data_IF_718775977391
#
_entry.id   IF_718775977391
#
_cell.length_a   1.000
_cell.length_b   1.000
_cell.length_c   1.000
_cell.angle_alpha   90.00
_cell.angle_beta   90.00
_cell.angle_gamma   90.00
#
_symmetry.space_group_name_H-M   'P 1'
#
loop_
_entity.id
_entity.type
_entity.pdbx_description
1 polymer ?
#
# COMPACT_ATOMS: atom_id res chain seq x y z
N UNK A 1 -32.03 11.40 -5.56
CA UNK A 1 -31.18 10.71 -6.40
C UNK A 1 -31.22 11.43 -7.33
N UNK A 2 -29.92 12.18 -7.94
CA UNK A 2 -29.75 13.28 -8.81
C UNK A 2 -29.42 11.78 -10.25
N UNK A 3 -30.82 11.78 -10.71
CA UNK A 3 -30.28 10.46 -12.07
C UNK A 3 -29.39 11.00 -13.22
N UNK A 4 -28.91 12.23 -12.74
CA UNK A 4 -28.34 13.03 -14.00
C UNK A 4 -26.18 13.06 -13.85
N UNK A 5 -25.54 12.66 -12.64
CA UNK A 5 -24.53 12.43 -12.45
C UNK A 5 -23.47 11.61 -13.14
N UNK A 6 -23.13 12.42 -13.87
CA UNK A 6 -21.54 11.70 -14.20
C UNK A 6 -20.78 11.29 -13.54
N UNK A 7 -20.59 9.90 -12.99
CA UNK A 7 -20.34 9.49 -12.12
C UNK A 7 -20.81 9.30 -10.49
N UNK A 8 -19.89 8.22 -9.69
CA UNK A 8 -21.05 8.27 -8.56
C UNK A 8 -20.39 8.76 -7.17
N UNK A 9 -21.30 9.58 -6.90
CA UNK A 9 -21.16 10.52 -5.64
C UNK A 9 -21.82 9.59 -4.85
N UNK A 10 -21.06 9.20 -3.28
CA UNK A 10 -21.80 8.91 -2.02
C UNK A 10 -21.36 9.13 -0.67
N UNK A 11 -22.92 9.72 -0.08
CA UNK A 11 -22.26 10.27 1.21
C UNK A 11 -23.03 9.56 2.39
N UNK A 12 -22.34 9.78 3.64
CA UNK A 12 -22.11 8.98 4.37
C UNK A 12 -24.02 8.23 5.16
N UNK A 13 -24.60 9.60 4.85
CA UNK A 13 -26.11 9.40 5.11
C UNK A 13 -27.13 8.61 4.16
N UNK A 14 -26.26 9.03 2.83
CA UNK A 14 -27.12 7.62 1.16
C UNK A 14 -26.85 6.27 1.88
N UNK A 15 -25.56 5.72 2.00
CA UNK A 15 -25.12 4.67 2.66
C UNK A 15 -25.24 3.81 3.51
N UNK A 16 -25.87 4.60 4.75
CA UNK A 16 -26.62 4.52 5.90
C UNK A 16 -27.68 4.56 5.57
N UNK A 17 -28.70 4.98 4.92
CA UNK A 17 -30.11 5.56 4.88
C UNK A 17 -30.54 3.84 4.99
N UNK A 18 -30.87 2.79 4.60
CA UNK A 18 -31.59 1.91 4.78
C UNK A 18 -30.89 0.57 5.70
N UNK A 19 -29.76 1.48 6.44
CA UNK A 19 -29.27 1.02 7.96
C UNK A 19 -28.82 1.56 8.60
N UNK A 20 -29.30 2.21 10.02
CA UNK A 20 -28.97 3.48 10.63
C UNK A 20 -28.40 2.28 11.64
N UNK A 21 -28.11 1.51 12.05
CA UNK A 21 -27.61 0.16 13.04
C UNK A 21 -26.30 0.43 12.58
N UNK A 22 -25.66 0.53 11.75
CA UNK A 22 -24.61 0.44 11.35
C UNK A 22 -23.88 1.19 11.01
N UNK A 23 -24.29 2.85 10.88
CA UNK A 23 -23.73 3.87 11.41
C UNK A 23 -23.30 4.42 12.84
N UNK A 24 -24.30 3.45 13.57
CA UNK A 24 -23.65 3.79 14.79
C UNK A 24 -22.00 2.91 15.54
N UNK A 25 -21.59 2.19 14.56
CA UNK A 25 -20.00 1.30 14.28
C UNK A 25 -19.46 1.93 13.83
N UNK A 26 -19.27 3.57 12.86
CA UNK A 26 -18.36 4.61 13.02
C UNK A 26 -17.47 5.25 13.73
N UNK A 27 -16.21 5.00 14.11
CA UNK A 27 -15.55 5.54 14.66
C UNK A 27 -15.96 7.46 14.51
N UNK A 28 -14.94 7.75 14.90
CA UNK A 28 -14.63 9.59 14.90
C UNK A 28 -14.44 9.92 13.63
N UNK A 29 -15.12 11.04 13.62
CA UNK A 29 -15.13 11.66 12.09
C UNK A 29 -13.38 11.67 11.59
N UNK A 30 -12.67 12.14 12.77
CA UNK A 30 -11.33 12.07 12.19
C UNK A 30 -10.44 11.10 12.14
N UNK A 31 -11.35 9.36 13.13
CA UNK A 31 -10.91 8.43 12.41
C UNK A 31 -11.08 7.74 11.23
N UNK A 32 -12.56 8.01 11.18
CA UNK A 32 -12.98 7.91 9.63
C UNK A 32 -11.97 8.50 8.14
N UNK A 33 -12.44 9.64 8.63
CA UNK A 33 -11.31 10.46 7.17
C UNK A 33 -9.85 9.87 7.05
N UNK A 34 -8.82 9.35 8.61
CA UNK A 34 -8.18 9.00 8.61
C UNK A 34 -7.68 7.48 7.52
N UNK A 35 -9.01 6.31 7.71
CA UNK A 35 -8.81 5.43 6.66
C UNK A 35 -9.53 5.60 5.29
N UNK A 36 -9.62 6.82 5.12
CA UNK A 36 -10.57 6.67 4.02
C UNK A 36 -8.88 7.63 2.98
N UNK A 37 -8.51 8.21 3.80
CA UNK A 37 -7.44 8.62 3.01
C UNK A 37 -5.98 7.86 2.81
N UNK A 38 -6.13 6.88 3.96
CA UNK A 38 -5.60 5.56 3.63
C UNK A 38 -5.52 4.22 2.68
N UNK A 39 -7.27 4.07 2.56
CA UNK A 39 -7.65 3.85 1.52
C UNK A 39 -7.60 4.31 -0.25
N UNK A 40 -7.56 5.34 -0.14
CA UNK A 40 -6.69 6.45 -1.33
C UNK A 40 -5.56 6.53 -1.62
N UNK A 41 -4.80 6.61 -0.68
CA UNK A 41 -3.42 6.41 -0.59
C UNK A 41 -3.50 4.81 -1.51
N UNK A 42 -3.92 3.82 -0.88
CA UNK A 42 -3.41 2.53 -1.13
C UNK A 42 -3.92 2.46 -2.34
N UNK A 43 -5.22 2.87 -2.95
CA UNK A 43 -5.42 3.20 -4.47
C UNK A 43 -4.71 3.15 -5.27
N UNK A 44 -3.89 4.77 -5.42
CA UNK A 44 -3.23 5.51 -5.70
C UNK A 44 -1.85 4.92 -6.38
N UNK A 45 -1.08 4.22 -5.29
CA UNK A 45 -0.31 3.41 -5.32
C UNK A 45 -0.03 2.54 -6.22
N UNK A 46 -1.05 1.65 -6.38
CA UNK A 46 -1.68 0.09 -6.94
C UNK A 46 -1.99 0.69 -8.48
N UNK A 47 -2.67 1.68 -8.67
CA UNK A 47 -2.69 1.94 -9.90
C UNK A 47 -2.28 3.88 -10.04
N UNK A 48 -0.75 3.59 -10.72
CA UNK A 48 -0.07 4.59 -11.06
C UNK A 48 -0.42 5.42 -12.38
N UNK A 49 -1.06 4.65 -13.16
CA UNK A 49 -1.97 5.16 -14.62
C UNK A 49 -3.35 6.15 -14.05
N UNK A 50 -3.67 6.11 -12.87
CA UNK A 50 -4.97 6.92 -12.65
C UNK A 50 -4.62 8.09 -11.87
N UNK A 51 -5.07 9.39 -12.66
CA UNK A 51 -4.84 10.45 -12.03
C UNK A 51 -6.09 10.50 -10.40
N UNK A 52 -5.82 10.77 -9.43
CA UNK A 52 -6.48 10.32 -8.17
C UNK A 52 -5.81 11.50 -7.15
N UNK A 53 -6.84 12.71 -7.32
CA UNK A 53 -6.78 13.71 -5.93
C UNK A 53 -7.77 13.49 -4.73
N UNK A 54 -7.25 13.63 -3.77
CA UNK A 54 -8.12 13.30 -2.43
C UNK A 54 -7.97 14.68 -1.68
N UNK A 55 -9.54 14.94 -1.12
CA UNK A 55 -9.57 16.11 -0.70
C UNK A 55 -10.32 15.94 0.78
N UNK A 56 -10.10 16.43 1.77
CA UNK A 56 -10.30 16.50 2.95
C UNK A 56 -10.50 17.99 3.78
N UNK A 57 -11.78 17.73 4.33
CA UNK A 57 -12.01 19.12 5.03
C UNK A 57 -11.55 20.58 3.96
N UNK A 58 -11.94 20.42 2.63
CA UNK A 58 -11.55 21.20 1.03
C UNK A 58 -9.77 21.63 1.41
N UNK A 59 -9.49 20.96 1.84
CA UNK A 59 -7.36 20.87 1.88
C UNK A 59 -7.70 20.08 0.91
N UNK A 60 -6.45 19.74 -0.13
CA UNK A 60 -5.69 18.94 -0.85
C UNK A 60 -4.62 17.99 0.06
N UNK A 61 -4.83 16.98 0.46
CA UNK A 61 -4.31 15.87 1.05
C UNK A 61 -3.04 15.49 0.19
N UNK A 62 -3.41 14.89 -1.15
CA UNK A 62 -2.63 14.92 -1.96
C UNK A 62 -3.15 14.39 -3.22
N UNK A 63 -2.04 14.33 -4.61
CA UNK A 63 -2.45 14.72 -6.10
C UNK A 63 -1.78 13.62 -6.87
N UNK A 64 -2.16 12.56 -7.46
CA UNK A 64 -1.60 11.89 -8.16
C UNK A 64 -1.69 12.42 -9.95
N UNK A 65 -0.89 11.68 -10.98
CA UNK A 65 -0.89 12.40 -12.18
C UNK A 65 -1.40 11.85 -13.12
N UNK A 66 -1.58 10.45 -12.64
CA UNK A 66 -1.90 8.97 -13.78
C UNK A 66 -0.71 9.14 -14.69
N UNK A 67 0.15 9.22 -14.84
CA UNK A 67 1.03 9.26 -16.16
C UNK A 67 1.63 8.20 -15.95
N UNK A 68 1.00 6.78 -15.07
CA UNK A 68 1.82 5.20 -15.25
C UNK A 68 2.88 5.35 -14.37
N UNK A 69 3.95 5.99 -13.78
CA UNK A 69 5.08 6.12 -13.37
C UNK A 69 4.91 5.76 -11.68
N UNK A 70 5.16 4.69 -11.47
CA UNK A 70 5.35 4.37 -9.70
C UNK A 70 6.10 5.28 -8.92
N UNK A 71 7.00 6.00 -9.46
CA UNK A 71 8.26 7.40 -8.80
C UNK A 71 7.37 8.08 -8.49
N UNK A 72 6.53 8.50 -9.65
CA UNK A 72 5.26 10.00 -9.47
C UNK A 72 4.71 9.81 -8.19
N UNK A 73 3.98 8.71 -8.01
CA UNK A 73 2.72 8.21 -7.03
C UNK A 73 3.77 7.77 -5.69
N UNK A 74 4.80 7.36 -6.10
CA UNK A 74 5.54 7.50 -4.14
C UNK A 74 6.10 9.09 -3.93
N UNK A 75 6.24 9.74 -4.81
CA UNK A 75 6.82 11.31 -4.94
C UNK A 75 5.45 11.82 -3.76
N UNK A 76 4.31 11.82 -4.66
CA UNK A 76 3.25 12.34 -4.34
C UNK A 76 2.39 11.99 -2.67
N UNK A 77 2.76 10.94 -2.68
CA UNK A 77 1.70 9.83 -1.77
C UNK A 77 2.65 9.92 -0.65
N UNK A 78 4.05 10.31 -0.49
CA UNK A 78 4.98 9.78 0.97
C UNK A 78 5.43 10.89 1.09
N UNK A 79 5.20 11.91 0.58
CA UNK A 79 6.31 13.38 0.85
C UNK A 79 7.07 13.59 0.47
N UNK A 80 7.73 14.86 0.20
CA UNK A 80 8.79 14.87 -0.54
C UNK A 80 10.07 14.02 0.73
N UNK A 81 10.01 14.23 1.71
CA UNK A 81 11.11 14.01 2.86
C UNK A 81 11.08 12.42 2.94
N UNK A 82 10.32 11.86 2.89
CA UNK A 82 10.63 10.38 2.53
C UNK A 82 10.25 10.27 1.10
N UNK A 83 10.05 10.67 -0.13
CA UNK A 83 10.39 10.02 -1.40
C UNK A 83 11.92 10.46 -1.36
N UNK A 84 12.87 11.58 -1.16
CA UNK A 84 13.75 11.20 -1.34
C UNK A 84 14.96 10.76 -0.52
N UNK A 85 14.15 10.08 0.47
CA UNK A 85 15.19 8.86 0.78
C UNK A 85 15.21 7.51 0.44
N UNK A 86 13.58 7.34 -0.79
CA UNK A 86 13.44 6.19 -1.38
C UNK A 86 14.23 5.77 -2.35
N UNK A 87 14.88 4.34 -2.45
CA UNK A 87 15.63 3.39 -3.31
C UNK A 87 14.49 2.76 -4.32
N UNK A 88 15.02 2.85 -5.34
CA UNK A 88 14.47 1.85 -6.37
C UNK A 88 15.11 0.44 -6.12
N UNK A 89 14.10 -0.42 -6.07
CA UNK A 89 14.88 -1.90 -5.64
C UNK A 89 13.57 -2.95 -6.87
N UNK A 90 15.01 -3.56 -7.43
CA UNK A 90 14.13 -4.57 -8.31
C UNK A 90 14.62 -6.12 -8.64
N UNK A 91 13.92 -6.98 -8.73
CA UNK A 91 14.74 -8.27 -8.44
C UNK A 91 14.04 -9.71 -8.50
N UNK A 92 14.30 -11.01 -9.40
CA UNK A 92 13.75 -11.81 -9.55
C UNK A 92 14.10 -12.85 -9.10
N UNK A 93 13.43 -13.72 -8.66
CA UNK A 93 13.86 -15.12 -8.10
C UNK A 93 12.84 -16.30 -8.22
N UNK A 94 12.88 -17.44 -8.56
CA UNK A 94 12.07 -18.32 -8.74
C UNK A 94 10.68 -18.19 -9.45
N UNK A 95 10.90 -17.30 -10.61
CA UNK A 95 9.39 -16.80 -11.29
C UNK A 95 8.85 -16.02 -10.68
N UNK A 96 9.24 -15.25 -9.52
CA UNK A 96 8.87 -14.06 -8.74
C UNK A 96 9.57 -13.19 -8.92
N UNK A 97 9.00 -12.02 -9.16
CA UNK A 97 9.72 -10.68 -9.57
C UNK A 97 8.91 -9.87 -8.55
N UNK A 98 10.15 -8.48 -8.26
CA UNK A 98 9.75 -7.80 -6.69
C UNK A 98 10.34 -6.98 -7.60
N UNK A 99 9.34 -5.72 -7.48
CA UNK A 99 10.11 -4.51 -7.83
C UNK A 99 9.53 -3.21 -7.16
N UNK A 100 9.67 -1.90 -7.05
CA UNK A 100 9.38 -1.14 -6.36
C UNK A 100 10.08 -0.21 -5.97
N UNK A 101 9.93 0.31 -4.24
CA UNK A 101 10.80 1.27 -3.58
C UNK A 101 10.75 1.12 -2.06
N UNK A 102 11.90 1.25 -1.54
CA UNK A 102 11.90 1.23 0.08
C UNK A 102 12.83 2.22 0.71
N UNK A 103 12.67 2.50 1.94
CA UNK A 103 13.61 3.60 2.44
C UNK A 103 15.38 3.23 2.25
N UNK A 104 16.16 4.62 2.32
CA UNK A 104 17.60 3.59 2.42
C UNK A 104 17.85 3.72 3.76
N UNK A 105 18.88 3.13 4.54
CA UNK A 105 19.21 2.40 6.12
C UNK A 105 19.18 3.43 6.85
N UNK A 106 19.63 4.87 6.37
CA UNK A 106 19.29 6.51 7.43
C UNK A 106 18.33 6.23 8.17
N UNK A 107 17.17 6.29 7.08
CA UNK A 107 15.43 6.61 6.94
C UNK A 107 15.14 5.27 7.78
N UNK A 108 13.87 5.15 8.80
CA UNK A 108 12.97 4.39 9.39
C UNK A 108 11.82 4.81 9.90
N UNK A 109 11.18 4.52 9.83
CA UNK A 109 9.77 4.88 10.62
C UNK A 109 9.69 4.13 12.42
N UNK A 110 9.19 4.86 12.85
CA UNK A 110 8.59 4.41 14.29
C UNK A 110 8.11 3.26 14.45
N UNK A 111 7.10 2.99 13.30
CA UNK A 111 6.11 1.97 12.92
C UNK A 111 6.09 1.52 11.58
N UNK A 112 5.14 0.38 11.66
CA UNK A 112 5.58 -0.11 9.99
C UNK A 112 3.97 0.49 9.07
N UNK A 113 3.59 1.65 9.54
CA UNK A 113 2.42 2.65 9.08
C UNK A 113 2.67 2.80 7.39
N UNK A 114 4.00 2.96 6.91
CA UNK A 114 4.66 2.98 5.65
C UNK A 114 5.24 1.73 5.22
N UNK A 115 4.76 1.18 5.06
CA UNK A 115 4.88 -0.52 4.58
C UNK A 115 3.59 -0.79 3.48
N UNK A 116 3.55 -0.62 2.50
CA UNK A 116 2.78 -1.14 1.23
C UNK A 116 2.95 -2.44 0.56
N UNK A 117 2.50 -3.46 0.45
CA UNK A 117 2.85 -4.48 -0.06
C UNK A 117 1.70 -4.35 -1.46
N UNK A 118 2.15 -4.95 -2.61
CA UNK A 118 1.10 -5.64 -3.40
C UNK A 118 1.67 -6.74 -4.34
N UNK A 119 0.76 -7.40 -4.47
CA UNK A 119 0.81 -8.70 -5.32
C UNK A 119 -0.65 -8.88 -6.42
N UNK A 120 0.19 -8.70 -7.29
CA UNK A 120 -0.48 -9.33 -9.18
C UNK A 120 -1.49 -7.75 -9.39
N UNK A 121 -1.02 -6.90 -8.42
CA UNK A 121 -1.92 -5.30 -8.25
C UNK A 121 -2.63 -5.30 -6.80
N UNK A 122 -2.76 -6.28 -6.60
CA UNK A 122 -3.98 -6.42 -5.40
C UNK A 122 -3.23 -5.78 -3.74
N UNK A 123 -3.37 -4.54 -3.72
CA UNK A 123 -3.27 -4.53 -2.04
C UNK A 123 -3.32 -5.39 -0.98
N UNK A 124 -1.75 -5.69 -0.42
CA UNK A 124 -2.31 -7.09 0.38
C UNK A 124 -1.62 -6.51 2.14
N UNK A 125 -1.92 -7.27 2.65
CA UNK A 125 -1.11 -7.32 4.35
C UNK A 125 -0.25 -8.60 4.77
N UNK A 126 0.90 -8.86 4.78
CA UNK A 126 1.13 -9.90 4.78
C UNK A 126 2.60 -9.41 5.72
N UNK A 127 2.58 -10.51 6.94
CA UNK A 127 3.39 -10.92 8.22
C UNK A 127 4.72 -11.07 7.77
N UNK A 128 4.71 -12.46 6.27
CA UNK A 128 5.31 -12.90 6.22
C UNK A 128 5.90 -11.64 5.06
N UNK A 129 5.85 -10.79 4.28
CA UNK A 129 6.59 -9.99 3.27
C UNK A 129 7.35 -8.69 4.85
N UNK A 130 6.81 -8.56 5.21
CA UNK A 130 7.14 -7.42 6.47
C UNK A 130 8.33 -8.33 7.43
N UNK A 131 8.28 -9.46 7.26
CA UNK A 131 9.80 -9.96 7.55
C UNK A 131 10.68 -10.02 7.02
N UNK A 132 10.51 -10.27 5.46
CA UNK A 132 11.34 -10.47 4.79
C UNK A 132 12.37 -8.75 4.68
N UNK A 133 11.26 -7.77 4.36
CA UNK A 133 11.76 -6.44 4.36
C UNK A 133 12.59 -6.48 5.70
N UNK A 134 12.01 -6.56 7.14
CA UNK A 134 12.72 -6.23 7.72
C UNK A 134 13.86 -6.72 7.96
N UNK A 135 13.88 -8.32 7.50
CA UNK A 135 15.40 -9.21 8.13
C UNK A 135 16.44 -8.59 7.30
N UNK A 136 16.26 -8.16 5.85
CA UNK A 136 16.92 -7.36 4.83
C UNK A 136 17.68 -5.75 5.69
N UNK A 137 17.04 -5.22 6.27
CA UNK A 137 17.47 -4.26 6.82
C UNK A 137 18.11 -4.61 8.31
N UNK A 138 18.36 -6.21 8.54
CA UNK A 138 18.73 -6.22 9.93
C UNK A 138 20.16 -5.68 10.19
N UNK A 139 20.42 -5.01 11.54
CA UNK A 139 21.90 -4.34 11.70
C UNK A 139 22.27 -3.04 10.45
N UNK A 140 21.09 -2.51 9.64
CA UNK A 140 21.34 -1.77 9.20
C UNK A 140 20.62 -0.30 9.77
N UNK A 141 19.28 -0.94 10.05
CA UNK A 141 18.85 0.18 10.84
C UNK A 141 18.73 0.44 12.45
N UNK A 142 18.24 1.21 12.56
CA UNK A 142 18.51 1.79 14.23
C UNK A 142 17.50 0.80 14.87
N UNK A 143 17.82 0.06 15.89
CA UNK A 143 16.74 -0.14 17.10
C UNK A 143 15.46 -0.01 17.50
N UNK A 144 13.89 -0.61 17.03
CA UNK A 144 12.99 -0.12 16.62
C UNK A 144 12.29 0.77 15.79
N UNK A 145 13.07 0.89 14.78
CA UNK A 145 12.97 1.63 13.36
C UNK A 145 12.52 0.44 12.56
N UNK A 146 11.71 0.60 11.61
CA UNK A 146 10.92 -0.06 10.39
C UNK A 146 10.94 0.58 9.12
N UNK A 147 11.86 0.15 8.66
CA UNK A 147 11.93 0.30 6.62
C UNK A 147 10.30 0.81 6.29
N UNK A 148 10.86 2.01 5.91
CA UNK A 148 9.46 2.53 4.87
C UNK A 148 9.20 1.44 3.20
N UNK A 149 8.53 1.06 2.90
CA UNK A 149 8.48 0.86 1.30
C UNK A 149 7.01 0.79 0.84
N UNK A 150 7.10 0.74 -0.86
CA UNK A 150 6.10 0.31 -1.80
C UNK A 150 6.51 -1.08 -2.41
N UNK A 151 6.22 -2.12 -2.18
CA UNK A 151 6.64 -2.67 -3.15
C UNK A 151 5.61 -4.12 -3.85
N UNK A 152 5.76 -4.09 -5.26
CA UNK A 152 5.15 -4.82 -6.12
C UNK A 152 5.72 -6.33 -6.62
N UNK A 153 4.76 -7.13 -5.91
CA UNK A 153 4.90 -8.59 -6.15
C UNK A 153 4.45 -9.16 -7.27
N UNK A 154 5.00 -9.69 -8.46
CA UNK A 154 4.39 -10.38 -9.38
C UNK A 154 4.70 -12.11 -9.27
N UNK A 155 3.77 -13.01 -9.38
CA UNK A 155 4.24 -14.33 -9.28
C UNK A 155 2.65 -14.76 -10.05
N UNK A 156 2.76 -16.08 -10.44
CA UNK A 156 1.90 -16.63 -11.10
C UNK A 156 0.78 -16.51 -9.78
N UNK A 157 -0.75 -17.08 -11.22
CA UNK A 157 -1.93 -16.88 -10.43
C UNK A 157 -1.97 -17.98 -9.27
N UNK A 158 -1.15 -19.34 -9.66
CA UNK A 158 -2.23 -20.70 -8.91
C UNK A 158 -0.87 -20.68 -7.60
N UNK A 159 -0.18 -19.61 -7.31
CA UNK A 159 0.90 -19.58 -6.37
C UNK A 159 0.23 -18.95 -5.01
N UNK A 160 -0.75 -17.90 -5.83
CA UNK A 160 -1.47 -17.48 -4.52
C UNK A 160 -2.87 -17.51 -4.74
N UNK A 161 -3.32 -17.94 -3.18
CA UNK A 161 -4.61 -17.64 -2.91
C UNK A 161 -5.60 -16.30 -2.38
N UNK A 162 -6.39 -15.74 -2.80
CA UNK A 162 -6.79 -14.73 -2.35
C UNK A 162 -7.89 -14.18 -1.29
N UNK A 163 -8.54 -15.59 -1.18
CA UNK A 163 -9.87 -16.01 -0.67
C UNK A 163 -9.61 -16.28 0.57
N UNK A 164 -8.84 -15.88 0.88
CA UNK A 164 -8.66 -15.77 2.94
C UNK A 164 -9.65 -15.06 3.25
N UNK A 165 -9.88 -13.71 3.68
CA UNK A 165 -10.07 -12.70 4.12
C UNK A 165 -11.35 -12.22 3.55
N UNK A 166 -12.58 -11.94 3.97
CA UNK A 166 -13.46 -11.06 3.13
C UNK A 166 -13.33 -9.76 2.57
N UNK A 167 -12.39 -8.96 3.22
CA UNK A 167 -11.90 -7.89 2.84
C UNK A 167 -10.92 -8.28 1.84
N UNK A 168 -10.79 -9.59 1.48
CA UNK A 168 -9.38 -9.84 0.25
C UNK A 168 -7.76 -8.94 0.40
N UNK A 169 -7.85 -8.34 1.93
CA UNK A 169 -6.51 -8.11 1.95
C UNK A 169 -5.30 -8.99 2.91
N UNK A 170 -5.40 -10.10 2.52
CA UNK A 170 -4.81 -11.09 3.28
C UNK A 170 -4.71 -12.22 2.31
N UNK A 171 -3.69 -12.86 1.93
CA UNK A 171 -2.97 -14.13 0.80
C UNK A 171 -2.36 -15.17 1.15
N UNK A 172 -2.81 -16.11 1.11
CA UNK A 172 -2.13 -17.65 1.38
C UNK A 172 -0.97 -17.59 0.46
N UNK A 173 0.29 -17.78 0.30
CA UNK A 173 1.13 -18.09 -0.63
C UNK A 173 1.42 -19.76 -0.64
N UNK A 174 1.40 -20.10 -2.00
CA UNK A 174 1.58 -21.59 -1.62
C UNK A 174 2.96 -21.77 -1.36
N UNK A 175 4.11 -21.09 -1.57
CA UNK A 175 5.59 -21.68 -1.44
C UNK A 175 6.35 -20.32 -0.91
N UNK A 176 5.29 -19.96 0.90
CA UNK A 176 5.90 -18.65 1.24
C UNK A 176 7.23 -18.71 1.47
N UNK A 177 8.11 -19.77 1.58
CA UNK A 177 9.67 -19.59 1.65
C UNK A 177 10.50 -18.76 0.29
N UNK A 178 9.90 -19.29 -0.75
CA UNK A 178 10.40 -18.69 -2.16
C UNK A 178 10.07 -17.41 -2.10
N UNK A 179 8.61 -16.79 -1.64
CA UNK A 179 8.52 -15.34 -2.04
C UNK A 179 9.14 -14.80 -0.78
N UNK A 180 9.37 -14.87 0.43
CA UNK A 180 10.18 -14.29 1.63
C UNK A 180 11.74 -14.24 0.53
N UNK A 181 11.95 -15.03 0.10
CA UNK A 181 13.24 -15.37 -0.59
C UNK A 181 13.63 -14.47 -1.22
N UNK A 182 12.65 -14.36 -2.58
CA UNK A 182 12.59 -13.28 -3.65
C UNK A 182 12.43 -11.84 -3.17
N UNK A 183 11.66 -11.75 -1.87
CA UNK A 183 11.84 -10.15 -1.13
C UNK A 183 12.89 -10.38 -0.72
N UNK A 184 13.43 -10.88 0.37
CA UNK A 184 14.73 -10.71 1.12
C UNK A 184 16.00 -10.74 0.12
N UNK A 185 16.05 -10.84 -0.96
CA UNK A 185 17.47 -10.92 -1.72
C UNK A 185 17.05 -9.56 -2.83
N UNK A 186 16.28 -9.65 -3.28
CA UNK A 186 15.71 -7.97 -4.12
C UNK A 186 16.23 -7.10 -3.35
N UNK A 187 16.42 -6.91 -2.02
CA UNK A 187 16.92 -6.10 -0.80
C UNK A 187 18.23 -6.07 -0.47
N UNK A 188 18.84 -7.09 -0.05
CA UNK A 188 20.45 -7.07 0.59
C UNK A 188 21.28 -6.51 -0.35
N UNK A 189 20.83 -6.03 -1.01
CA UNK A 189 22.16 -5.29 -1.73
C UNK A 189 21.51 -3.33 -1.58
N UNK A 190 20.97 -3.04 -0.87
CA UNK A 190 20.47 -1.59 -0.62
C UNK A 190 20.97 -1.29 0.43
#
# INVERSE_FOLDING_TARGET
ICACLVGSEMCIRDRFYNTPARLKFLKSDRSEASACQLAALRCALGHPEVSIRFIKDRNEEFFTPGDGKQESCVYSLMGRDMATQMLRCTGENNGIRVTGFVSSPAYGKGNRSAQFFFCNGRFIKSQLLQAAVEQAYKNTLLTGRYPACALYIELGYGSVDVNVHPAKTEVKFSEERKVFDAVHLSLIHI
#
